data_IF_274120037690
#
_entry.id   IF_274120037690
#
_cell.length_a   1.000
_cell.length_b   1.000
_cell.length_c   1.000
_cell.angle_alpha   90.00
_cell.angle_beta   90.00
_cell.angle_gamma   90.00
#
_symmetry.space_group_name_H-M   'P 1'
#
loop_
_entity.id
_entity.type
_entity.pdbx_description
1 polymer ?
#
# COMPACT_ATOMS: atom_id res chain seq x y z
N UNK A 1 4.36 1.55 14.21
CA UNK A 1 3.15 1.95 13.33
C UNK A 1 3.41 3.99 13.68
N UNK A 2 2.51 4.11 15.35
CA UNK A 2 2.75 5.69 15.05
C UNK A 2 3.63 5.99 15.00
N UNK A 3 5.00 5.78 15.70
CA UNK A 3 6.17 6.82 15.91
C UNK A 3 6.55 6.96 14.65
N UNK A 4 6.27 5.45 14.02
CA UNK A 4 7.45 5.66 12.30
C UNK A 4 6.73 6.71 11.64
N UNK A 5 5.77 6.70 11.30
CA UNK A 5 4.66 6.95 10.13
C UNK A 5 3.39 7.55 10.52
N UNK A 6 2.78 7.14 11.73
CA UNK A 6 1.48 7.44 11.88
C UNK A 6 0.81 8.82 11.86
N UNK A 7 2.34 9.46 12.24
CA UNK A 7 1.80 10.73 12.40
C UNK A 7 2.41 11.74 11.31
N UNK A 8 3.36 11.41 10.21
CA UNK A 8 3.85 12.26 9.55
C UNK A 8 3.15 12.37 8.39
N UNK A 9 3.11 13.86 8.24
CA UNK A 9 1.99 14.35 7.22
C UNK A 9 2.39 14.14 5.82
N UNK A 10 4.10 14.70 5.48
CA UNK A 10 4.35 13.92 4.01
C UNK A 10 3.80 12.44 3.76
N UNK A 11 4.42 11.34 4.96
CA UNK A 11 4.26 9.97 4.74
C UNK A 11 2.35 10.41 4.34
N UNK A 12 1.27 10.80 5.19
CA UNK A 12 -0.06 10.36 5.30
C UNK A 12 -0.65 11.29 3.59
N UNK A 13 0.39 11.64 3.29
CA UNK A 13 -0.21 13.07 2.18
C UNK A 13 -1.13 12.09 1.05
N UNK A 14 -0.57 11.04 0.42
CA UNK A 14 -1.61 10.52 -0.76
C UNK A 14 -2.71 9.32 0.26
N UNK A 15 -2.41 9.07 1.13
CA UNK A 15 -3.38 8.03 2.52
C UNK A 15 -4.53 8.28 1.77
N UNK A 16 -5.35 7.46 2.14
CA UNK A 16 -6.88 7.65 2.23
C UNK A 16 -7.53 7.36 3.92
N UNK A 17 -6.53 7.71 4.37
CA UNK A 17 -6.34 7.70 5.95
C UNK A 17 -5.74 9.10 5.98
N UNK A 18 -6.49 9.85 7.80
CA UNK A 18 -5.93 11.18 8.64
C UNK A 18 -4.90 11.02 9.26
N UNK A 19 -3.81 11.08 9.34
CA UNK A 19 -2.57 11.13 10.52
C UNK A 19 -3.37 11.26 12.08
N UNK A 20 -2.86 9.56 12.56
CA UNK A 20 -3.31 9.26 13.89
C UNK A 20 -2.91 9.99 15.19
N UNK A 21 -3.49 10.39 16.10
CA UNK A 21 -3.86 11.49 16.88
C UNK A 21 -3.21 10.52 18.42
N UNK A 22 -3.44 9.77 18.47
CA UNK A 22 -3.10 8.35 19.85
C UNK A 22 -2.76 7.59 19.35
N UNK A 23 -1.81 6.93 20.18
CA UNK A 23 -1.22 5.13 20.17
C UNK A 23 -2.58 4.50 20.09
N UNK A 24 -3.96 4.45 20.90
CA UNK A 24 -5.26 3.75 20.56
C UNK A 24 -5.76 3.84 19.33
N UNK A 25 -5.51 4.73 18.24
CA UNK A 25 -5.94 4.74 16.98
C UNK A 25 -4.85 3.44 15.65
N UNK A 26 -3.97 2.94 16.58
CA UNK A 26 -3.42 2.36 15.71
C UNK A 26 -3.24 0.84 16.41
N UNK A 27 -4.11 0.48 17.95
CA UNK A 27 -4.28 -0.53 18.00
C UNK A 27 -5.57 -1.09 17.80
N UNK A 28 -6.44 -0.15 17.33
CA UNK A 28 -7.68 -0.39 16.61
C UNK A 28 -7.51 -0.70 14.91
N UNK A 29 -6.80 0.33 14.63
CA UNK A 29 -6.35 -0.35 13.18
C UNK A 29 -5.55 -1.77 13.14
N UNK A 30 -4.92 -2.43 14.06
CA UNK A 30 -3.89 -3.50 13.76
C UNK A 30 -4.93 -4.45 14.68
N UNK A 31 -5.76 -4.55 15.60
CA UNK A 31 -6.81 -5.28 15.45
C UNK A 31 -7.34 -5.47 14.43
N UNK A 32 -8.22 -4.59 13.50
CA UNK A 32 -8.87 -5.13 12.69
C UNK A 32 -8.28 -5.65 11.49
N UNK A 33 -6.64 -5.45 11.54
CA UNK A 33 -5.77 -5.78 10.15
C UNK A 33 -5.94 -7.72 10.53
N UNK A 34 -5.71 -7.78 11.78
CA UNK A 34 -5.74 -9.27 11.90
C UNK A 34 -7.03 -10.06 12.26
N UNK A 35 -8.23 -9.09 12.07
CA UNK A 35 -9.39 -9.98 11.62
C UNK A 35 -9.56 -10.37 10.22
N UNK A 36 -8.94 -9.41 9.54
CA UNK A 36 -9.24 -9.18 8.06
C UNK A 36 -8.01 -10.43 7.66
N UNK A 37 -6.97 -10.50 8.21
CA UNK A 37 -6.10 -11.19 7.82
C UNK A 37 -6.88 -12.72 8.41
N UNK A 38 -7.76 -13.09 9.66
CA UNK A 38 -8.20 -14.41 10.27
C UNK A 38 -9.00 -14.84 9.06
N UNK A 39 -9.97 -13.59 8.87
CA UNK A 39 -10.92 -14.02 7.45
C UNK A 39 -10.39 -14.30 5.77
N UNK A 40 -9.29 -14.29 5.81
CA UNK A 40 -8.47 -14.17 4.07
C UNK A 40 -8.75 -13.25 3.65
N UNK A 41 -9.76 -12.02 4.27
CA UNK A 41 -10.35 -10.53 3.10
C UNK A 41 -9.21 -9.84 2.87
N UNK A 42 -7.08 -9.89 4.11
CA UNK A 42 -6.88 -9.21 3.67
C UNK A 42 -5.50 -9.28 4.31
N UNK A 43 -4.24 -8.94 4.23
CA UNK A 43 -3.04 -9.97 4.20
C UNK A 43 -2.10 -8.23 4.55
N UNK A 44 -1.49 -8.35 5.77
CA UNK A 44 -0.41 -6.82 6.26
C UNK A 44 0.28 -7.67 6.53
N UNK A 45 1.39 -6.80 6.04
CA UNK A 45 2.72 -6.96 6.76
C UNK A 45 3.55 -5.84 7.33
N UNK A 46 4.34 -6.09 7.99
CA UNK A 46 4.99 -4.82 8.81
C UNK A 46 6.86 -4.86 8.41
N UNK A 47 7.38 -4.05 7.86
CA UNK A 47 8.43 -3.93 7.25
C UNK A 47 9.71 -3.47 7.82
N UNK A 48 10.39 -4.45 8.54
CA UNK A 48 11.90 -3.76 9.35
C UNK A 48 13.22 -3.67 8.44
N UNK A 49 13.86 -3.37 9.36
CA UNK A 49 15.58 -3.38 8.45
C UNK A 49 15.56 -4.51 9.19
N UNK A 50 16.89 -5.53 8.09
CA UNK A 50 17.32 -6.73 8.92
C UNK A 50 18.28 -6.48 10.15
N UNK A 51 18.72 -5.44 9.53
CA UNK A 51 19.65 -5.15 11.07
C UNK A 51 19.17 -4.49 12.26
N UNK A 52 17.81 -4.23 12.20
CA UNK A 52 17.58 -4.06 13.66
C UNK A 52 16.04 -4.16 14.08
N UNK A 53 15.48 -3.77 15.20
CA UNK A 53 13.79 -3.71 15.02
C UNK A 53 13.27 -2.99 14.59
N UNK A 54 13.54 -2.15 13.97
CA UNK A 54 13.03 -0.29 13.45
C UNK A 54 12.20 -0.86 12.44
N UNK A 55 10.97 -0.08 12.89
CA UNK A 55 9.71 -0.41 11.70
C UNK A 55 9.93 0.59 10.41
N UNK A 56 9.83 0.01 9.00
CA UNK A 56 10.20 1.38 7.82
C UNK A 56 8.85 1.63 7.67
N UNK A 57 7.61 0.22 7.72
CA UNK A 57 6.97 0.52 6.90
C UNK A 57 5.51 -0.32 6.90
N UNK A 58 4.67 -0.77 6.32
CA UNK A 58 4.13 -1.54 6.37
C UNK A 58 3.27 -1.77 4.51
N UNK A 59 2.84 -3.11 4.35
CA UNK A 59 2.79 -2.94 2.69
C UNK A 59 1.41 -4.65 3.45
N UNK A 60 0.10 -4.16 2.58
CA UNK A 60 -0.83 -5.12 2.28
C UNK A 60 -1.83 -5.21 1.33
N UNK A 61 -2.41 -6.45 1.12
CA UNK A 61 -3.08 -6.70 -0.14
C UNK A 61 -4.51 -7.35 0.50
N UNK A 62 -5.52 -6.52 -0.34
CA UNK A 62 -6.87 -6.91 0.14
C UNK A 62 -7.74 -7.86 -1.03
N UNK A 63 -8.25 -8.94 -0.66
CA UNK A 63 -8.81 -10.01 -1.85
C UNK A 63 -10.01 -9.44 -2.69
N UNK A 64 -10.16 -9.35 -4.02
CA UNK A 64 -11.44 -8.96 -4.33
C UNK A 64 -11.62 -9.92 -5.17
N UNK A 65 -12.47 -11.12 -4.67
CA UNK A 65 -12.52 -12.22 -5.32
C UNK A 65 -11.09 -12.92 -6.16
N UNK A 66 -11.03 -12.63 -7.56
CA UNK A 66 -9.61 -13.76 -8.32
C UNK A 66 -8.54 -12.45 -8.44
N UNK A 67 -8.55 -11.41 -7.34
CA UNK A 67 -7.75 -9.82 -7.73
C UNK A 67 -7.70 -9.79 -6.13
N UNK A 68 -6.01 -9.46 -6.03
CA UNK A 68 -5.95 -8.55 -5.15
C UNK A 68 -5.88 -6.92 -4.96
N UNK A 69 -5.88 -6.17 -4.29
CA UNK A 69 -5.61 -4.97 -4.37
C UNK A 69 -4.13 -4.17 -3.47
N UNK A 70 -3.37 -3.85 -3.78
CA UNK A 70 -2.32 -3.42 -3.01
C UNK A 70 -2.01 -1.94 -2.25
N UNK A 71 -1.81 -2.02 -1.34
CA UNK A 71 -1.61 -0.89 -0.54
C UNK A 71 -0.19 -0.78 0.43
N UNK A 72 0.51 0.46 0.13
CA UNK A 72 1.51 -0.01 1.00
C UNK A 72 2.38 1.69 1.65
N UNK A 73 2.88 1.59 2.28
CA UNK A 73 3.61 3.18 3.51
C UNK A 73 4.80 2.82 3.53
N UNK A 74 5.62 3.59 3.65
CA UNK A 74 7.18 3.70 3.63
C UNK A 74 7.11 5.34 4.73
N UNK A 75 7.86 5.21 5.89
CA UNK A 75 8.75 5.81 6.64
C UNK A 75 9.58 6.54 5.51
N UNK A 76 9.64 7.82 5.48
CA UNK A 76 10.24 9.04 4.59
C UNK A 76 11.94 8.70 4.39
N UNK A 77 12.90 8.75 5.90
CA UNK A 77 13.87 8.46 5.50
C UNK A 77 14.34 7.04 4.68
N UNK A 78 13.41 6.03 4.48
CA UNK A 78 13.81 5.29 3.44
C UNK A 78 13.01 5.03 2.09
N UNK A 79 12.63 6.41 1.96
CA UNK A 79 12.14 6.98 0.67
C UNK A 79 13.54 6.88 -0.62
N UNK A 80 13.43 6.49 -1.86
CA UNK A 80 14.60 6.52 -2.87
C UNK A 80 15.19 5.17 -2.58
N UNK A 81 15.49 4.62 -1.88
CA UNK A 81 16.57 3.11 -1.65
C UNK A 81 15.96 1.83 -1.93
N UNK A 82 14.54 1.97 -3.06
CA UNK A 82 14.25 0.74 -2.87
C UNK A 82 13.72 -0.33 -2.13
N UNK A 83 13.49 -0.20 -1.15
CA UNK A 83 13.15 -0.85 -0.35
C UNK A 83 11.61 -1.59 -0.23
N UNK A 84 10.85 -0.33 -0.56
CA UNK A 84 9.31 -0.59 -0.97
C UNK A 84 9.46 -1.54 -2.21
N UNK A 85 10.54 -1.24 -3.06
CA UNK A 85 9.83 -1.81 -4.55
C UNK A 85 10.37 -3.13 -4.41
N UNK A 86 11.36 -3.73 -3.26
CA UNK A 86 11.90 -5.48 -2.74
C UNK A 86 10.13 -5.97 -2.23
N UNK A 87 9.88 -5.34 -1.38
CA UNK A 87 8.59 -5.76 -0.64
C UNK A 87 7.13 -5.60 -1.53
N UNK A 88 7.35 -4.93 -3.07
CA UNK A 88 6.11 -5.31 -3.26
C UNK A 88 6.49 -6.54 -4.26
N UNK A 89 7.24 -6.63 -4.71
CA UNK A 89 7.97 -7.75 -5.80
C UNK A 89 7.71 -8.65 -5.22
N UNK A 90 8.46 -8.87 -3.85
CA UNK A 90 7.78 -10.28 -2.89
C UNK A 90 6.87 -10.47 -2.46
N UNK A 91 5.86 -9.58 -2.11
CA UNK A 91 4.14 -10.05 -2.25
C UNK A 91 4.01 -10.29 -3.49
N UNK A 92 3.59 -9.63 -4.46
CA UNK A 92 3.43 -9.82 -5.55
C UNK A 92 3.65 -11.09 -6.35
N UNK A 93 4.21 -11.67 -5.32
CA UNK A 93 5.22 -13.19 -6.00
C UNK A 93 4.95 -14.23 -5.09
N UNK A 94 4.42 -13.57 -3.89
CA UNK A 94 3.44 -14.42 -2.67
C UNK A 94 2.10 -14.68 -3.40
N UNK A 95 1.26 -13.30 -3.68
CA UNK A 95 0.19 -13.17 -3.93
C UNK A 95 -0.19 -14.32 -5.22
N UNK A 96 0.75 -14.27 -6.13
CA UNK A 96 0.91 -15.29 -7.67
C UNK A 96 0.97 -16.46 -6.89
N UNK A 97 1.73 -17.43 -5.54
CA UNK A 97 1.45 -19.16 -5.58
C UNK A 97 -0.10 -18.81 -5.13
N UNK A 98 -1.07 -18.36 -4.97
CA UNK A 98 -2.14 -18.54 -4.53
C UNK A 98 -2.99 -18.76 -5.86
N UNK A 99 -3.46 -20.06 -6.43
CA UNK A 99 -4.08 -20.23 -7.68
C UNK A 99 -5.17 -19.72 -7.98
N UNK A 100 -6.07 -18.80 -7.37
CA UNK A 100 -7.26 -18.48 -7.38
C UNK A 100 -6.66 -17.00 -8.05
N UNK A 101 -5.75 -16.46 -7.71
CA UNK A 101 -5.12 -14.77 -7.80
C UNK A 101 -4.46 -15.03 -9.30
N UNK A 102 -5.30 -13.75 -10.47
CA UNK A 102 -4.79 -13.83 -11.36
C UNK A 102 -4.10 -12.38 -11.53
N UNK A 103 -4.38 -11.47 -10.97
CA UNK A 103 -4.61 -10.11 -11.19
C UNK A 103 -3.59 -9.70 -9.52
N UNK A 104 -2.94 -8.58 -10.02
CA UNK A 104 -2.50 -7.67 -8.52
C UNK A 104 -2.51 -6.00 -8.70
N UNK A 105 -3.54 -5.46 -8.18
CA UNK A 105 -3.92 -4.07 -8.83
C UNK A 105 -3.40 -2.93 -7.95
N UNK A 106 -3.39 -1.99 -8.45
CA UNK A 106 -2.84 -0.58 -7.36
C UNK A 106 -3.37 0.71 -8.17
N UNK A 107 -3.71 1.28 -6.98
CA UNK A 107 -4.61 2.53 -7.30
C UNK A 107 -3.46 3.74 -6.92
N UNK A 108 -2.87 4.92 -7.33
CA UNK A 108 -2.35 6.02 -7.21
C UNK A 108 -2.61 7.34 -7.92
N UNK A 109 -2.58 8.26 -6.79
CA UNK A 109 -2.74 9.68 -7.25
C UNK A 109 -2.12 10.12 -8.30
N UNK A 110 -2.68 10.50 -9.13
CA UNK A 110 -1.16 10.95 -10.62
C UNK A 110 -0.82 12.14 -10.04
N UNK A 111 -0.73 12.53 -8.88
CA UNK A 111 0.62 13.38 -8.48
C UNK A 111 1.61 12.96 -7.79
N UNK A 112 0.99 11.43 -7.20
CA UNK A 112 2.09 10.90 -6.43
C UNK A 112 3.13 10.45 -7.50
N UNK A 113 4.13 10.84 -7.90
CA UNK A 113 4.93 10.38 -9.09
C UNK A 113 6.11 9.18 -8.23
N UNK A 114 6.04 9.76 -6.77
CA UNK A 114 7.47 8.53 -6.21
C UNK A 114 6.63 7.17 -6.21
N UNK A 115 5.38 7.20 -5.89
CA UNK A 115 4.38 5.71 -6.28
C UNK A 115 4.55 4.71 -8.06
N UNK A 116 3.91 6.26 -8.41
CA UNK A 116 4.11 5.71 -10.01
C UNK A 116 5.43 4.95 -10.43
N UNK A 117 6.92 5.53 -10.14
CA UNK A 117 7.99 5.25 -10.31
C UNK A 117 8.15 4.47 -9.68
N UNK A 118 7.53 3.75 -8.71
CA UNK A 118 7.78 2.13 -7.89
C UNK A 118 6.89 0.93 -8.16
N UNK A 119 5.50 1.35 -9.17
CA UNK A 119 4.86 0.39 -9.43
C UNK A 119 5.65 0.29 -10.68
N UNK A 120 5.90 1.02 -12.08
CA UNK A 120 6.71 0.78 -13.06
C UNK A 120 7.86 -0.42 -13.08
N UNK A 121 8.38 0.43 -11.79
CA UNK A 121 10.07 -0.58 -11.81
C UNK A 121 9.80 -1.72 -11.16
N UNK A 122 8.56 -2.41 -10.29
CA UNK A 122 7.80 -3.39 -9.77
C UNK A 122 6.87 -4.04 -11.02
N UNK A 123 7.27 -4.02 -12.14
CA UNK A 123 6.97 -4.39 -13.45
C UNK A 123 5.24 -4.33 -13.21
N UNK A 124 4.40 -3.44 -12.72
CA UNK A 124 3.28 -3.06 -13.16
C UNK A 124 2.93 -2.17 -14.08
N UNK A 125 1.85 -2.31 -14.82
CA UNK A 125 1.42 -1.87 -15.98
C UNK A 125 0.50 -0.42 -15.70
N UNK A 126 0.53 0.20 -16.46
CA UNK A 126 -0.63 1.43 -16.21
C UNK A 126 -1.78 1.06 -17.23
N UNK A 127 -2.84 0.95 -16.42
CA UNK A 127 -4.43 0.56 -17.63
C UNK A 127 -5.11 1.62 -17.86
N UNK A 128 -5.04 2.87 -17.10
CA UNK A 128 -5.86 3.82 -17.18
C UNK A 128 -5.93 4.85 -16.31
N UNK A 129 -6.68 6.01 -16.16
CA UNK A 129 -7.01 7.50 -15.38
C UNK A 129 -8.39 6.99 -15.47
N UNK A 130 -8.70 6.87 -13.87
CA UNK A 130 -9.49 6.54 -12.72
C UNK A 130 -9.84 7.87 -12.24
N UNK A 131 -11.18 8.63 -12.91
CA UNK A 131 -11.88 10.18 -12.52
C UNK A 131 -12.48 10.35 -11.29
N UNK A 132 -11.72 11.25 -10.49
CA UNK A 132 -12.43 11.53 -9.10
C UNK A 132 -12.59 10.08 -8.47
N UNK A 133 -11.49 9.63 -8.54
CA UNK A 133 -11.65 7.97 -7.97
C UNK A 133 -11.36 7.50 -6.46
N UNK A 134 -10.61 8.78 -5.66
CA UNK A 134 -10.65 8.70 -3.94
C UNK A 134 -10.25 9.67 -4.00
N UNK A 135 -10.86 9.72 -2.62
CA UNK A 135 -10.80 11.65 -1.34
C UNK A 135 -9.43 10.52 -0.64
N UNK A 136 -8.67 11.56 -0.83
CA UNK A 136 -7.45 11.72 -0.15
C UNK A 136 -7.37 12.95 0.71
N UNK A 137 -8.20 12.88 2.17
CA UNK A 137 -8.23 13.46 2.91
C UNK A 137 -7.18 14.19 3.72
N UNK A 138 -5.96 14.57 3.22
CA UNK A 138 -4.72 15.44 3.53
C UNK A 138 -4.50 16.42 2.46
N UNK A 139 -4.84 16.14 1.54
CA UNK A 139 -4.98 17.17 0.59
C UNK A 139 -6.23 17.95 0.21
N UNK A 140 -7.41 17.03 0.04
CA UNK A 140 -8.50 17.56 -0.73
C UNK A 140 -10.01 16.74 0.07
N UNK A 141 -11.42 17.17 0.24
CA UNK A 141 -12.55 16.92 0.29
C UNK A 141 -13.14 15.88 -0.68
N UNK A 142 -12.67 16.79 -2.04
CA UNK A 142 -13.34 15.99 -2.85
C UNK A 142 -12.70 15.19 -3.59
N UNK A 143 -12.79 14.13 -3.95
CA UNK A 143 -12.27 12.97 -5.22
C UNK A 143 -11.38 13.56 -5.82
N UNK A 144 -10.23 12.95 -6.04
CA UNK A 144 -9.15 13.25 -6.74
C UNK A 144 -8.96 11.84 -7.89
N UNK A 145 -8.28 12.51 -9.20
CA UNK A 145 -8.35 11.08 -10.26
C UNK A 145 -6.85 10.65 -9.56
N UNK A 146 -6.89 9.10 -10.05
CA UNK A 146 -6.21 8.34 -10.22
C UNK A 146 -6.04 7.60 -10.92
N UNK A 147 -4.20 6.73 -11.38
CA UNK A 147 -4.16 5.98 -12.44
C UNK A 147 -4.55 4.36 -11.91
N UNK A 148 -4.34 3.81 -12.41
CA UNK A 148 -4.64 2.06 -11.99
C UNK A 148 -3.95 1.69 -12.94
N UNK A 149 -3.17 0.93 -11.83
CA UNK A 149 -1.87 -0.19 -12.08
C UNK A 149 -2.63 -1.60 -12.21
N UNK A 150 -1.88 -2.28 -12.59
CA UNK A 150 -1.67 -3.98 -12.35
C UNK A 150 -0.57 -4.90 -12.96
N UNK A 151 -0.17 -5.71 -11.92
CA UNK A 151 0.24 -6.82 -12.80
C UNK A 151 -0.61 -8.31 -13.13
N UNK A 152 -0.26 -8.88 -14.03
CA UNK A 152 -1.15 -10.01 -14.29
C UNK A 152 0.11 -11.63 -14.14
N UNK A 153 -1.30 -12.35 -13.40
CA UNK A 153 0.01 -13.77 -13.79
C UNK A 153 0.38 -14.15 -15.01
N UNK A 154 1.82 -14.60 -15.58
CA UNK A 154 1.80 -15.15 -16.44
C UNK A 154 1.35 -16.47 -16.32
N UNK A 155 -0.26 -16.84 -17.24
CA UNK A 155 -0.55 -18.28 -17.22
C UNK A 155 0.34 -19.30 -18.59
#
# INVERSE_FOLDING_TARGET
MFAAYGQDHEVAHYVTWRPHTCISDNEVVIGRFLDLWRDGCAFHWLLFQYSGSELMGAIGVRREAHRLELGYVLTRRYWGYGFMTEAVTVVVDWAFTEPSVFRVGAVVDIDNQRSVRLLERAGFEREGLLRSWAVHPNISATPRDCYSYSKIRNI
#
